data_IF_149675020290
#
_entry.id   IF_149675020290
#
_cell.length_a   1.000
_cell.length_b   1.000
_cell.length_c   1.000
_cell.angle_alpha   90.00
_cell.angle_beta   90.00
_cell.angle_gamma   90.00
#
_symmetry.space_group_name_H-M   'P 1'
#
loop_
_entity.id
_entity.type
_entity.pdbx_description
1 polymer ?
#
# COMPACT_ATOMS: atom_id res chain seq x y z
N UNK A 1 -0.49 -20.20 4.97
CA UNK A 1 -0.65 -19.33 4.20
C UNK A 1 0.07 -18.68 4.46
N UNK A 2 0.94 -17.98 3.69
CA UNK A 2 2.23 -16.85 4.00
C UNK A 2 1.40 -15.43 3.26
N UNK A 3 1.18 -14.25 3.34
CA UNK A 3 0.78 -12.98 2.68
C UNK A 3 2.11 -12.77 2.14
N UNK A 4 2.64 -12.52 0.58
CA UNK A 4 3.71 -11.46 0.16
C UNK A 4 3.79 -9.94 0.48
N UNK A 5 2.77 -9.66 0.85
CA UNK A 5 2.80 -8.30 1.29
C UNK A 5 3.29 -7.93 2.74
N UNK A 6 2.45 -8.80 3.64
CA UNK A 6 2.91 -8.82 5.04
C UNK A 6 4.60 -9.26 5.34
N UNK A 7 5.19 -10.41 4.46
CA UNK A 7 6.65 -10.91 5.02
C UNK A 7 7.46 -9.20 3.93
N UNK A 8 6.67 -9.03 3.13
CA UNK A 8 7.92 -7.84 2.24
C UNK A 8 8.05 -6.42 3.41
N UNK A 9 6.53 -6.29 3.64
CA UNK A 9 6.37 -5.26 5.41
C UNK A 9 7.16 -5.21 6.70
N UNK A 10 7.37 -6.36 6.85
CA UNK A 10 8.04 -6.99 7.96
C UNK A 10 9.99 -6.89 7.96
N UNK A 11 10.16 -7.68 6.36
CA UNK A 11 11.39 -7.24 6.09
C UNK A 11 11.96 -5.63 5.21
N UNK A 12 10.39 -4.79 5.48
CA UNK A 12 11.03 -3.40 5.21
C UNK A 12 11.25 -2.99 6.47
N UNK A 13 9.92 -2.98 7.70
CA UNK A 13 11.09 -2.91 8.89
C UNK A 13 11.95 -2.62 9.58
N UNK A 14 12.46 -3.71 9.11
CA UNK A 14 14.06 -4.42 9.62
C UNK A 14 15.42 -3.21 8.90
N UNK A 15 15.01 -3.34 7.40
CA UNK A 15 15.80 -2.11 6.99
C UNK A 15 15.08 -0.40 6.84
N UNK A 16 14.07 -0.52 7.14
CA UNK A 16 14.04 1.31 7.86
C UNK A 16 14.53 1.24 9.67
N UNK A 17 14.42 0.33 10.23
CA UNK A 17 14.90 0.35 11.56
C UNK A 17 16.38 0.73 11.31
N UNK A 18 17.18 -0.33 10.55
CA UNK A 18 18.73 -0.15 10.98
C UNK A 18 19.23 1.35 9.95
N UNK A 19 18.36 2.01 8.82
CA UNK A 19 18.36 3.03 8.43
C UNK A 19 18.58 4.36 9.81
N UNK A 20 17.25 4.05 10.56
CA UNK A 20 16.94 5.14 10.93
C UNK A 20 17.94 5.07 12.58
N UNK A 21 18.27 4.13 13.01
CA UNK A 21 19.34 4.26 14.20
C UNK A 21 20.93 3.58 13.28
N UNK A 22 21.21 4.17 12.06
CA UNK A 22 22.37 4.12 12.06
C UNK A 22 23.48 2.82 12.01
N UNK A 23 22.47 1.29 11.75
CA UNK A 23 22.99 0.32 12.61
C UNK A 23 23.11 -0.88 11.40
N UNK A 24 23.51 -2.04 11.76
CA UNK A 24 23.74 -3.18 10.74
C UNK A 24 23.04 -4.03 11.10
N UNK A 25 22.38 -4.11 12.31
CA UNK A 25 21.67 -5.13 13.54
C UNK A 25 20.67 -5.99 12.66
N UNK A 26 19.87 -5.60 11.59
CA UNK A 26 19.21 -6.52 10.79
C UNK A 26 19.35 -6.83 9.66
N UNK A 27 20.31 -5.90 8.75
CA UNK A 27 20.76 -6.25 7.54
C UNK A 27 20.77 -7.12 7.18
N UNK A 28 21.10 -8.57 7.71
CA UNK A 28 21.70 -9.88 7.37
C UNK A 28 20.23 -10.68 7.21
N UNK A 29 19.31 -10.29 8.40
CA UNK A 29 18.22 -10.70 8.97
C UNK A 29 16.85 -10.41 7.44
N UNK A 30 17.22 -9.15 6.93
CA UNK A 30 16.22 -9.06 6.47
C UNK A 30 16.86 -9.20 4.34
N UNK A 31 18.29 -9.37 4.45
CA UNK A 31 18.30 -10.02 3.24
C UNK A 31 18.19 -11.37 3.01
N UNK A 32 18.52 -12.57 3.90
CA UNK A 32 17.69 -13.98 4.13
C UNK A 32 16.49 -14.12 4.13
N UNK A 33 15.79 -13.26 4.86
CA UNK A 33 14.32 -13.07 4.55
C UNK A 33 13.94 -13.10 3.10
N UNK A 34 14.25 -11.78 2.74
CA UNK A 34 14.20 -11.49 1.33
C UNK A 34 14.61 -12.96 0.33
N UNK A 35 15.63 -13.12 0.31
CA UNK A 35 16.16 -14.31 -0.52
C UNK A 35 15.64 -15.61 -0.37
N UNK A 36 14.74 -15.66 0.68
CA UNK A 36 14.15 -16.81 1.35
C UNK A 36 12.16 -17.02 0.43
N UNK A 37 11.79 -15.82 0.39
CA UNK A 37 10.56 -15.48 0.45
C UNK A 37 10.54 -15.57 -1.52
N UNK A 38 11.93 -15.37 -2.18
CA UNK A 38 11.96 -14.49 -3.48
C UNK A 38 11.52 -15.96 -4.56
N UNK A 39 12.15 -17.02 -4.28
CA UNK A 39 11.82 -18.23 -4.96
C UNK A 39 10.48 -18.75 -4.90
N UNK A 40 9.59 -18.55 -3.91
CA UNK A 40 8.32 -18.84 -3.60
C UNK A 40 7.34 -18.37 -4.36
N UNK A 41 7.77 -17.11 -4.20
CA UNK A 41 6.43 -15.82 -4.23
C UNK A 41 7.34 -14.82 -5.37
N UNK A 42 8.24 -14.46 -5.66
CA UNK A 42 9.08 -13.94 -6.83
C UNK A 42 10.14 -14.22 -7.39
N UNK A 43 9.20 -15.31 -8.89
CA UNK A 43 9.74 -15.80 -9.73
C UNK A 43 10.33 -15.42 -10.96
N UNK A 44 11.53 -14.97 -11.34
CA UNK A 44 11.40 -13.88 -12.54
C UNK A 44 10.56 -12.93 -12.74
N UNK A 45 10.52 -12.15 -11.59
CA UNK A 45 10.06 -11.05 -11.72
C UNK A 45 8.25 -10.86 -11.79
N UNK A 46 7.83 -12.01 -11.54
CA UNK A 46 6.32 -12.70 -11.05
C UNK A 46 5.91 -12.47 -9.42
N UNK A 47 5.47 -11.46 -9.62
CA UNK A 47 5.04 -11.60 -7.60
C UNK A 47 3.79 -12.26 -7.21
N UNK A 48 3.93 -13.22 -6.56
CA UNK A 48 2.14 -13.67 -6.39
C UNK A 48 1.97 -14.08 -4.72
N UNK A 49 0.44 -13.73 -4.46
CA UNK A 49 -0.08 -13.07 -3.43
C UNK A 49 0.78 -14.37 -2.20
N UNK A 50 0.36 -15.34 -2.62
CA UNK A 50 1.07 -16.22 -1.50
C UNK A 50 1.25 -17.49 -2.12
N UNK A 51 2.31 -18.93 -1.20
CA UNK A 51 2.83 -19.62 -1.34
C UNK A 51 2.52 -20.47 -0.30
N UNK A 52 1.52 -21.21 -0.54
CA UNK A 52 1.44 -22.17 0.41
C UNK A 52 2.21 -23.43 0.30
N UNK A 53 3.50 -23.56 1.53
CA UNK A 53 4.59 -24.67 1.98
C UNK A 53 4.14 -25.81 1.76
N UNK A 54 3.04 -26.11 2.09
CA UNK A 54 2.37 -27.06 2.81
C UNK A 54 2.06 -28.12 1.40
N UNK A 55 1.08 -27.14 0.75
CA UNK A 55 0.25 -27.50 -0.22
C UNK A 55 1.62 -27.20 -1.65
N UNK A 56 2.20 -26.90 -1.73
CA UNK A 56 3.74 -26.36 -2.80
C UNK A 56 3.26 -26.16 -3.80
N UNK A 57 1.81 -24.76 -3.69
CA UNK A 57 0.97 -24.03 -4.76
C UNK A 57 0.78 -22.96 -4.33
N UNK A 58 1.44 -22.00 -5.52
CA UNK A 58 1.17 -20.51 -5.45
C UNK A 58 -0.45 -20.23 -5.95
N UNK A 59 -0.29 -18.76 -5.87
CA UNK A 59 -1.26 -18.38 -6.60
C UNK A 59 -0.69 -18.09 -8.14
N UNK A 60 -1.33 -17.90 -9.06
CA UNK A 60 -1.14 -17.26 -10.24
C UNK A 60 -1.42 -15.98 -10.38
N UNK A 61 -2.03 -15.17 -9.50
CA UNK A 61 -2.38 -13.92 -9.32
C UNK A 61 -1.39 -12.80 -8.27
N UNK A 62 -0.86 -11.80 -9.09
CA UNK A 62 -0.36 -10.95 -7.95
C UNK A 62 -1.21 -9.66 -7.78
N UNK A 63 -1.79 -9.31 -6.99
CA UNK A 63 -2.72 -8.48 -5.98
C UNK A 63 -1.60 -7.08 -6.45
N UNK A 64 -2.19 -6.20 -7.48
CA UNK A 64 -0.77 -5.01 -7.05
C UNK A 64 -0.79 -4.17 -6.09
N UNK A 65 -1.70 -4.04 -5.47
CA UNK A 65 -0.86 -3.78 -3.89
C UNK A 65 -0.04 -4.30 -3.06
N UNK A 66 0.43 -5.32 -3.17
CA UNK A 66 1.44 -6.35 -2.39
C UNK A 66 2.61 -6.14 -3.23
N UNK A 67 2.89 -5.17 -4.50
CA UNK A 67 4.08 -4.57 -5.01
C UNK A 67 4.64 -3.64 -4.28
N UNK A 68 5.54 -3.53 -3.01
CA UNK A 68 6.11 -2.97 -2.24
C UNK A 68 7.22 -2.73 -3.20
N UNK A 69 7.31 -1.16 -3.85
CA UNK A 69 8.02 -1.19 -5.33
C UNK A 69 9.21 -0.85 -4.39
N UNK A 70 9.25 -0.17 -3.41
CA UNK A 70 10.63 0.57 -2.72
C UNK A 70 11.29 -0.53 -1.92
N UNK A 71 10.67 -1.46 -1.47
CA UNK A 71 11.34 -3.26 -0.84
C UNK A 71 12.15 -3.48 -1.92
N UNK A 72 11.28 -4.12 -3.13
CA UNK A 72 11.61 -4.70 -4.35
C UNK A 72 12.84 -3.87 -4.70
N UNK A 73 13.15 -2.72 -5.31
CA UNK A 73 13.70 -1.66 -5.55
C UNK A 73 14.87 -1.88 -4.66
N UNK A 74 15.09 -1.75 -3.58
CA UNK A 74 15.96 -2.21 -2.62
C UNK A 74 16.74 -3.09 -2.79
N UNK A 75 15.92 -4.56 -2.77
CA UNK A 75 16.59 -6.01 -2.58
C UNK A 75 17.30 -6.37 -4.31
N UNK A 76 16.27 -5.71 -4.90
CA UNK A 76 16.93 -6.72 -6.66
C UNK A 76 18.00 -5.50 -7.46
N UNK A 77 18.21 -4.73 -6.98
CA UNK A 77 19.09 -3.52 -7.47
C UNK A 77 20.32 -3.71 -7.49
N UNK A 78 20.99 -4.46 -6.81
CA UNK A 78 22.23 -5.58 -6.61
C UNK A 78 22.89 -6.23 -7.91
N UNK A 79 21.97 -6.63 -8.82
CA UNK A 79 22.21 -7.64 -9.77
C UNK A 79 21.37 -7.18 -10.99
N UNK A 80 22.05 -7.35 -12.05
CA UNK A 80 21.66 -7.29 -13.86
C UNK A 80 20.09 -7.83 -13.95
N UNK A 81 20.10 -9.15 -13.38
CA UNK A 81 19.08 -9.72 -13.69
C UNK A 81 17.75 -9.14 -12.61
N UNK A 82 18.00 -9.00 -11.47
CA UNK A 82 17.45 -8.08 -9.98
C UNK A 82 17.01 -7.20 -11.04
N UNK A 83 17.40 -5.94 -11.21
CA UNK A 83 17.07 -4.91 -11.62
C UNK A 83 15.84 -5.14 -12.87
N UNK A 84 16.43 -6.08 -13.78
CA UNK A 84 15.19 -6.89 -15.21
C UNK A 84 13.35 -7.24 -13.99
N UNK A 85 14.03 -8.01 -13.63
CA UNK A 85 12.81 -8.60 -12.61
C UNK A 85 11.97 -6.98 -11.69
N UNK A 86 12.52 -6.45 -11.00
CA UNK A 86 12.09 -4.93 -10.75
C UNK A 86 11.57 -4.36 -11.54
N UNK A 87 12.01 -4.15 -13.04
CA UNK A 87 11.26 -3.60 -14.28
C UNK A 87 10.22 -4.22 -14.50
N UNK A 88 10.51 -5.67 -14.66
CA UNK A 88 8.93 -6.19 -14.95
C UNK A 88 7.93 -5.71 -13.99
N UNK A 89 8.24 -6.03 -12.52
CA UNK A 89 7.23 -6.01 -11.71
C UNK A 89 6.72 -3.97 -11.67
N UNK A 90 7.40 -3.36 -11.65
CA UNK A 90 6.83 -2.10 -12.25
C UNK A 90 6.04 -1.61 -13.05
N UNK A 91 6.49 -2.44 -14.50
CA UNK A 91 5.37 -2.37 -15.74
C UNK A 91 4.24 -2.98 -15.92
N UNK A 92 4.47 -4.04 -15.19
CA UNK A 92 2.88 -4.80 -14.37
C UNK A 92 1.97 -4.08 -13.38
N UNK A 93 2.59 -3.33 -12.66
CA UNK A 93 1.81 -1.89 -12.20
C UNK A 93 1.15 -1.08 -12.58
N UNK A 94 2.35 -0.65 -13.63
CA UNK A 94 1.98 0.59 -14.47
C UNK A 94 1.03 0.63 -15.89
N UNK A 95 1.12 -0.80 -15.91
CA UNK A 95 0.04 -1.14 -16.80
C UNK A 95 -1.48 -1.74 -16.53
N UNK A 96 -1.82 -1.82 -15.19
CA UNK A 96 -2.98 -2.01 -14.53
C UNK A 96 -3.67 -0.38 -14.27
N UNK A 97 -3.02 0.73 -15.02
CA UNK A 97 -3.93 2.14 -14.82
C UNK A 97 -5.20 1.92 -15.29
N UNK A 98 -6.53 2.19 -15.07
CA UNK A 98 -7.36 1.94 -15.78
C UNK A 98 -7.86 3.34 -16.31
N UNK A 99 -7.14 3.89 -16.51
CA UNK A 99 -7.47 5.73 -17.21
C UNK A 99 -7.58 6.28 -16.42
N UNK A 100 -7.53 8.02 -17.56
CA UNK A 100 -7.14 9.42 -17.18
C UNK A 100 -8.94 9.56 -16.16
N UNK A 101 -9.41 9.04 -16.51
CA UNK A 101 -11.09 9.35 -15.56
C UNK A 101 -11.17 8.59 -14.86
N UNK A 102 -10.65 7.45 -14.14
CA UNK A 102 -10.49 6.77 -13.67
C UNK A 102 -9.73 6.13 -12.86
N UNK A 103 -8.45 7.20 -12.41
CA UNK A 103 -6.83 6.96 -12.85
C UNK A 103 -6.28 6.37 -11.25
N UNK A 104 -7.21 5.21 -10.94
CA UNK A 104 -6.54 4.13 -10.17
C UNK A 104 -5.55 3.26 -11.19
N UNK A 105 -6.03 1.86 -10.25
CA UNK A 105 -5.02 0.84 -11.01
C UNK A 105 -6.17 -0.69 -10.51
N UNK A 106 -6.05 -1.42 -11.49
CA UNK A 106 -6.56 -2.76 -10.75
C UNK A 106 -6.16 -3.24 -10.14
N UNK A 107 -7.31 -3.80 -9.51
CA UNK A 107 -7.02 -5.50 -8.10
C UNK A 107 -5.84 -5.50 -8.18
N UNK A 108 -5.59 -6.84 -9.69
CA UNK A 108 -4.75 -7.57 -10.05
C UNK A 108 -4.40 -8.04 -10.80
N UNK A 109 -3.09 -8.63 -11.30
CA UNK A 109 -2.75 -9.48 -12.36
C UNK A 109 -2.76 -10.38 -12.17
N UNK A 110 -2.92 -11.06 -13.33
CA UNK A 110 -2.61 -12.88 -13.45
C UNK A 110 -1.82 -13.28 -14.44
N UNK A 111 -0.64 -14.16 -13.94
CA UNK A 111 0.14 -14.14 -14.67
C UNK A 111 0.47 -15.02 -15.70
N UNK A 112 -0.69 -16.06 -15.37
CA UNK A 112 -1.47 -16.92 -16.79
C UNK A 112 -1.76 -16.71 -17.91
N UNK A 113 -3.02 -15.89 -17.64
CA UNK A 113 -3.83 -15.30 -18.45
C UNK A 113 -3.21 -14.07 -19.16
N UNK A 114 -2.26 -13.56 -18.45
CA UNK A 114 -2.02 -11.93 -18.92
C UNK A 114 -2.91 -11.17 -19.24
N UNK A 115 -3.88 -10.77 -17.84
CA UNK A 115 -5.23 -10.41 -17.75
C UNK A 115 -4.94 -9.53 -16.61
N UNK A 116 -5.65 -8.69 -16.65
CA UNK A 116 -6.18 -7.77 -15.35
C UNK A 116 -7.51 -8.07 -14.66
N UNK A 117 -7.84 -8.18 -13.16
CA UNK A 117 -8.92 -8.33 -12.65
C UNK A 117 -10.14 -6.84 -13.21
N UNK A 118 -11.23 -7.20 -13.64
CA UNK A 118 -12.32 -6.72 -13.82
C UNK A 118 -13.15 -6.76 -12.73
N UNK A 119 -12.44 -6.81 -11.46
CA UNK A 119 -13.25 -6.68 -9.83
C UNK A 119 -13.68 -5.49 -9.66
N UNK A 120 -14.32 -5.30 -8.68
CA UNK A 120 -13.91 -3.75 -8.12
C UNK A 120 -13.16 -4.06 -6.99
N UNK A 121 -12.69 -2.40 -7.01
CA UNK A 121 -11.44 -1.88 -5.94
C UNK A 121 -11.43 -2.12 -4.58
N UNK A 122 -10.46 -2.41 -4.04
CA UNK A 122 -11.07 -2.02 -2.38
C UNK A 122 -9.96 -0.39 -2.02
N UNK A 123 -10.64 0.33 -1.76
CA UNK A 123 -10.07 1.89 -1.81
C UNK A 123 -8.97 1.87 -1.35
N UNK A 124 -8.64 1.06 0.12
CA UNK A 124 -7.44 1.09 0.80
C UNK A 124 -6.35 0.39 0.04
N UNK A 125 -6.59 -0.76 -0.64
CA UNK A 125 -5.51 -1.43 -1.55
C UNK A 125 -5.23 -0.77 -3.02
N UNK A 126 -6.07 0.49 -3.35
CA UNK A 126 -5.78 0.99 -4.87
C UNK A 126 -5.00 2.15 -4.02
N UNK A 127 -5.38 2.75 -3.00
CA UNK A 127 -4.38 3.49 -1.89
C UNK A 127 -3.35 3.04 -1.64
N UNK A 128 -3.09 1.96 -1.69
CA UNK A 128 -1.63 1.33 -1.30
C UNK A 128 -0.98 1.70 -2.50
N UNK A 129 -1.69 0.52 -3.65
CA UNK A 129 -0.82 1.09 -5.25
C UNK A 129 -0.33 2.06 -5.70
N UNK A 130 -1.23 3.56 -4.98
CA UNK A 130 -0.33 4.94 -5.36
C UNK A 130 0.53 5.18 -4.61
N UNK A 131 0.69 5.20 -2.90
CA UNK A 131 1.68 4.84 -2.31
C UNK A 131 2.91 3.95 -2.57
N UNK A 132 2.83 3.24 -2.64
CA UNK A 132 4.23 2.40 -3.57
C UNK A 132 5.04 2.88 -4.75
N UNK A 133 4.29 3.67 -5.48
CA UNK A 133 4.23 4.41 -6.51
C UNK A 133 4.81 5.72 -6.31
N UNK A 134 4.35 6.38 -5.32
CA UNK A 134 4.78 7.49 -4.62
C UNK A 134 6.21 7.13 -3.80
N UNK A 135 6.28 6.73 -3.09
CA UNK A 135 7.70 6.16 -2.78
C UNK A 135 8.50 5.87 -3.80
N UNK A 136 8.30 5.85 -4.84
CA UNK A 136 9.44 5.31 -5.83
C UNK A 136 9.48 6.48 -6.95
N UNK A 137 8.69 7.42 -6.51
CA UNK A 137 8.54 8.50 -7.65
C UNK A 137 7.95 8.04 -9.09
N UNK A 138 7.26 7.32 -9.20
CA UNK A 138 6.37 6.79 -10.84
C UNK A 138 5.11 6.99 -10.60
N UNK A 139 4.56 7.74 -9.36
CA UNK A 139 3.34 7.88 -9.08
C UNK A 139 2.45 8.62 -10.11
N UNK A 140 1.57 9.20 -11.32
CA UNK A 140 0.81 10.01 -12.03
C UNK A 140 0.29 11.30 -11.50
N UNK A 141 1.02 12.32 -12.13
CA UNK A 141 -0.24 13.72 -11.98
C UNK A 141 -1.47 13.88 -11.69
N UNK A 142 -2.15 12.92 -12.84
CA UNK A 142 -3.37 12.40 -12.74
C UNK A 142 -3.87 12.02 -11.64
N UNK A 143 -3.46 10.81 -11.28
CA UNK A 143 -4.01 10.57 -9.95
C UNK A 143 -3.62 11.25 -8.88
N UNK A 144 -2.45 11.87 -8.29
CA UNK A 144 -2.58 13.09 -7.08
C UNK A 144 -3.48 14.02 -7.78
N UNK A 145 -4.21 14.15 -8.56
CA UNK A 145 -5.30 15.58 -8.85
C UNK A 145 -6.44 14.76 -8.65
N UNK A 146 -7.20 13.54 -9.32
CA UNK A 146 -7.85 12.71 -8.41
C UNK A 146 -8.09 12.76 -6.70
N UNK A 147 -6.66 12.43 -6.04
CA UNK A 147 -6.81 12.06 -4.87
C UNK A 147 -7.04 13.07 -4.14
N UNK A 148 -6.55 14.49 -4.20
CA UNK A 148 -6.56 15.80 -3.75
C UNK A 148 -8.16 16.65 -3.79
N UNK A 149 -8.75 15.88 -5.48
CA UNK A 149 -10.09 16.32 -5.34
C UNK A 149 -10.85 15.73 -4.54
N UNK A 150 -10.82 14.11 -4.07
CA UNK A 150 -11.30 13.20 -3.26
C UNK A 150 -10.96 13.55 -1.82
N UNK A 151 -9.83 14.04 -1.25
CA UNK A 151 -9.79 15.02 0.12
C UNK A 151 -10.55 16.27 0.53
N UNK A 152 -10.39 17.18 -0.88
CA UNK A 152 -11.04 18.38 -0.70
C UNK A 152 -13.25 18.00 -0.89
N UNK A 153 -13.50 16.85 -1.13
CA UNK A 153 -14.90 16.43 -1.30
C UNK A 153 -14.98 15.90 -0.09
N UNK A 154 -14.37 15.22 0.63
CA UNK A 154 -14.25 14.45 1.45
C UNK A 154 -15.04 13.04 1.03
N UNK A 155 -15.00 12.48 -0.24
CA UNK A 155 -15.11 11.14 -0.66
C UNK A 155 -14.45 10.46 -0.85
N UNK A 156 -13.20 10.05 0.10
CA UNK A 156 -12.71 8.75 -0.19
C UNK A 156 -13.02 7.49 0.11
N UNK A 157 -14.11 6.85 -0.40
CA UNK A 157 -15.05 5.78 -0.33
C UNK A 157 -13.89 4.74 0.07
N UNK A 158 -14.60 3.90 0.31
CA UNK A 158 -14.08 2.03 0.49
C UNK A 158 -14.36 1.03 -0.43
N UNK A 159 -15.08 1.41 -1.85
CA UNK A 159 -14.87 0.32 -2.75
C UNK A 159 -15.68 1.24 -4.46
N UNK A 160 -14.45 0.86 -5.29
CA UNK A 160 -15.55 1.40 -6.54
C UNK A 160 -15.21 0.16 -7.66
N UNK A 161 -15.99 0.67 -8.63
CA UNK A 161 -15.85 -0.26 -9.87
C UNK A 161 -14.58 -0.09 -10.50
N UNK A 162 -14.43 -0.69 -11.57
CA UNK A 162 -13.36 -0.24 -12.60
C UNK A 162 -13.81 0.63 -13.50
N UNK A 163 -14.78 1.08 -13.40
CA UNK A 163 -15.31 2.57 -14.10
C UNK A 163 -15.29 3.61 -13.50
N UNK A 164 -14.84 3.57 -12.16
CA UNK A 164 -14.96 4.89 -11.06
C UNK A 164 -16.22 5.37 -10.74
N UNK A 165 -17.49 3.75 -10.64
CA UNK A 165 -18.14 4.26 -9.52
C UNK A 165 -18.28 4.05 -8.35
N UNK A 166 -18.82 4.57 -7.48
CA UNK A 166 -18.57 4.34 -6.03
C UNK A 166 -19.84 2.87 -5.66
N UNK A 167 -19.44 2.30 -5.48
CA UNK A 167 -19.67 1.08 -5.18
C UNK A 167 -19.84 1.25 -3.58
N UNK A 168 -19.16 1.26 -2.49
CA UNK A 168 -19.52 1.43 -1.38
C UNK A 168 -18.99 2.85 -0.73
N UNK A 169 -20.03 3.67 -0.80
CA UNK A 169 -19.51 5.12 -0.01
C UNK A 169 -19.13 4.99 1.80
N UNK A 170 -19.53 4.19 2.30
CA UNK A 170 -18.57 4.14 3.34
C UNK A 170 -16.90 4.55 3.29
N UNK A 171 -16.33 5.12 4.32
CA UNK A 171 -15.10 5.23 4.58
C UNK A 171 -14.22 5.08 5.53
N UNK A 172 -13.07 4.89 5.31
CA UNK A 172 -12.16 4.37 6.44
C UNK A 172 -11.22 5.29 6.83
N UNK A 173 -11.00 5.75 8.39
CA UNK A 173 -9.89 6.42 8.60
C UNK A 173 -8.42 6.47 7.96
N UNK A 174 -8.34 4.92 7.80
CA UNK A 174 -7.07 4.47 6.60
C UNK A 174 -6.65 5.06 5.43
N UNK A 175 -7.69 5.31 4.71
CA UNK A 175 -8.15 5.74 3.82
C UNK A 175 -7.09 7.00 3.52
N UNK A 176 -8.06 8.25 4.44
CA UNK A 176 -7.28 9.20 4.30
C UNK A 176 -5.54 9.64 5.19
N UNK A 177 -5.55 8.53 5.80
CA UNK A 177 -4.06 8.08 6.35
C UNK A 177 -2.81 7.83 5.17
N UNK A 178 -3.98 6.73 4.40
CA UNK A 178 -2.63 6.76 3.02
C UNK A 178 -2.64 7.62 2.04
N UNK A 179 -3.71 8.51 1.83
CA UNK A 179 -3.58 9.27 1.29
C UNK A 179 -2.58 10.62 1.76
N UNK A 180 -2.68 10.77 3.27
CA UNK A 180 -1.27 11.82 3.81
C UNK A 180 0.14 11.26 3.76
N UNK A 181 0.12 9.46 3.47
CA UNK A 181 1.81 9.10 3.24
C UNK A 181 1.65 9.17 1.90
N UNK A 182 0.77 8.99 0.92
CA UNK A 182 1.20 9.32 -0.82
C UNK A 182 1.63 10.70 -0.63
N UNK A 183 0.75 12.11 -0.44
CA UNK A 183 1.02 13.42 -0.53
C UNK A 183 2.13 13.67 0.62
N UNK A 184 3.13 12.99 2.04
CA UNK A 184 4.34 13.34 2.25
C UNK A 184 5.39 12.90 1.47
N UNK A 185 5.29 11.76 0.53
CA UNK A 185 5.98 11.01 -0.42
C UNK A 185 6.15 11.77 -1.54
N UNK A 186 5.49 13.03 -1.79
CA UNK A 186 5.61 13.48 -3.29
C UNK A 186 5.75 15.19 -2.31
N UNK A 187 5.89 15.25 -1.12
CA UNK A 187 6.31 16.78 -0.52
C UNK A 187 5.09 17.94 -0.97
N UNK A 188 4.33 16.75 -0.55
CA UNK A 188 2.85 18.37 -1.03
C UNK A 188 2.37 18.44 0.49
N UNK A 189 2.75 19.44 1.60
CA UNK A 189 2.72 19.50 2.85
C UNK A 189 1.36 20.11 2.79
N UNK A 190 0.33 21.11 2.03
CA UNK A 190 -0.78 20.93 2.07
C UNK A 190 -2.08 20.07 2.10
N UNK A 191 -2.12 19.60 1.04
CA UNK A 191 -2.81 18.09 1.27
C UNK A 191 -2.28 16.82 2.19
N UNK A 192 -1.30 16.65 2.37
CA UNK A 192 -0.94 16.25 3.72
C UNK A 192 -2.03 16.68 4.89
N UNK A 193 -1.76 17.99 5.21
CA UNK A 193 -2.53 18.68 6.46
C UNK A 193 -3.74 18.00 6.58
N UNK A 194 -4.64 18.57 5.10
CA UNK A 194 -5.98 18.34 4.77
C UNK A 194 -6.50 17.03 4.99
N UNK A 195 -5.63 15.98 4.52
CA UNK A 195 -5.65 14.52 4.87
C UNK A 195 -5.65 14.21 6.32
N UNK A 196 -4.73 14.25 7.27
CA UNK A 196 -4.54 14.41 8.29
C UNK A 196 -5.31 14.91 9.11
N UNK A 197 -6.15 15.71 8.42
CA UNK A 197 -7.38 15.93 9.55
C UNK A 197 -8.48 15.10 9.11
N UNK A 198 -8.52 14.84 8.18
CA UNK A 198 -10.02 13.60 8.32
C UNK A 198 -9.34 12.38 9.29
N UNK A 199 -8.21 12.15 9.20
CA UNK A 199 -8.01 11.28 9.87
C UNK A 199 -8.51 11.30 11.46
N UNK A 200 -7.85 12.46 11.97
CA UNK A 200 -8.15 12.85 13.16
C UNK A 200 -9.71 13.28 13.06
N UNK A 201 -11.01 13.11 12.41
CA UNK A 201 -12.27 13.26 12.70
C UNK A 201 -12.36 11.86 13.18
N UNK A 202 -12.26 11.27 13.22
CA UNK A 202 -12.19 9.90 13.40
C UNK A 202 -11.65 9.30 15.01
N UNK A 203 -10.28 10.23 15.85
CA UNK A 203 -10.28 9.87 16.76
C UNK A 203 -11.00 10.06 18.39
N UNK A 204 -11.34 9.58 19.19
CA UNK A 204 -11.96 9.47 20.24
C UNK A 204 -11.24 9.93 21.13
N UNK A 205 -11.74 11.67 21.42
CA UNK A 205 -11.27 12.50 22.53
C UNK A 205 -12.84 12.61 23.29
N UNK A 206 -12.42 11.79 24.34
CA UNK A 206 -13.32 11.78 25.50
C UNK A 206 -12.62 11.32 26.79
N UNK A 207 -12.03 11.98 27.80
CA UNK A 207 -11.49 11.68 28.83
C UNK A 207 -12.20 10.80 29.48
N UNK A 208 -11.84 9.72 30.32
CA UNK A 208 -12.59 8.68 31.43
C UNK A 208 -12.43 7.56 30.59
N UNK A 209 -12.76 7.06 29.32
CA UNK A 209 -13.20 6.23 28.39
C UNK A 209 -11.71 5.28 28.13
N UNK A 210 -11.93 4.08 27.84
CA UNK A 210 -10.80 2.78 27.61
C UNK A 210 -10.24 3.27 26.06
N UNK A 211 -10.74 3.50 25.13
CA UNK A 211 -10.62 3.59 23.87
C UNK A 211 -10.23 5.76 23.44
N UNK A 212 -10.35 6.26 24.53
CA UNK A 212 -9.37 7.59 24.25
C UNK A 212 -7.95 7.45 23.42
N UNK A 213 -8.75 8.52 22.55
CA UNK A 213 -6.89 8.63 21.71
C UNK A 213 -7.10 7.92 20.52
N UNK A 214 -7.76 6.61 20.42
CA UNK A 214 -8.67 5.47 19.57
C UNK A 214 -8.74 6.11 18.66
N UNK A 215 -8.72 5.55 17.14
CA UNK A 215 -9.05 6.07 15.51
C UNK A 215 -10.47 5.00 15.38
N UNK A 216 -11.77 5.51 15.40
CA UNK A 216 -13.18 4.07 15.53
C UNK A 216 -14.16 4.87 15.99
N UNK A 217 -15.18 4.36 15.39
CA UNK A 217 -15.79 4.23 16.06
C UNK A 217 -16.88 4.39 17.84
N UNK A 218 -16.62 4.76 18.41
CA UNK A 218 -16.69 4.29 20.12
C UNK A 218 -18.37 3.99 20.42
N UNK A 219 -19.63 4.71 19.79
CA UNK A 219 -20.53 4.12 20.09
C UNK A 219 -20.66 2.65 19.70
N UNK A 220 -19.82 2.40 18.98
CA UNK A 220 -20.24 0.64 18.63
C UNK A 220 -19.54 -0.17 19.09
N UNK A 221 -18.60 0.51 19.60
CA UNK A 221 -17.10 -0.53 20.28
C UNK A 221 -16.72 -0.59 18.37
N UNK A 222 -16.56 -0.66 17.42
CA UNK A 222 -16.27 -0.39 16.63
C UNK A 222 -14.55 -0.02 15.91
N UNK A 223 -13.28 -0.53 16.88
CA UNK A 223 -12.13 -0.11 16.56
C UNK A 223 -11.13 -1.32 15.38
N UNK A 224 -10.49 -0.66 14.40
CA UNK A 224 -9.83 -1.33 13.49
C UNK A 224 -8.43 -1.76 13.60
N UNK A 225 -7.24 -2.29 13.88
CA UNK A 225 -5.78 -2.33 14.44
C UNK A 225 -5.38 -1.38 13.50
N UNK A 226 -5.47 -2.02 12.14
CA UNK A 226 -5.25 -1.28 10.77
C UNK A 226 -5.82 0.04 10.25
N UNK A 227 -7.04 0.49 11.17
CA UNK A 227 -6.88 1.74 10.87
C UNK A 227 -6.07 3.19 11.97
N UNK A 228 -5.91 2.10 12.78
CA UNK A 228 -4.88 2.81 14.37
C UNK A 228 -4.14 3.13 14.06
N UNK A 229 -3.09 1.92 13.16
CA UNK A 229 -1.51 1.64 12.55
C UNK A 229 -1.07 2.93 11.45
N UNK A 230 -2.08 2.57 10.39
CA UNK A 230 -1.88 3.43 9.55
C UNK A 230 -2.23 5.18 9.85
N UNK A 231 -3.07 5.38 10.82
CA UNK A 231 -2.94 7.09 11.12
C UNK A 231 -2.32 6.93 11.84
N UNK A 232 -1.25 6.28 12.83
CA UNK A 232 -0.16 6.59 13.78
C UNK A 232 0.99 6.75 12.89
N UNK A 233 1.55 5.86 12.17
CA UNK A 233 2.53 5.74 10.98
C UNK A 233 2.15 7.19 9.76
N UNK A 234 0.67 7.47 9.12
CA UNK A 234 0.83 9.09 8.33
C UNK A 234 0.84 9.93 9.56
N UNK A 235 0.74 9.99 10.86
CA UNK A 235 1.06 11.13 11.98
C UNK A 235 2.76 11.30 11.86
N UNK A 236 3.46 10.71 11.94
CA UNK A 236 4.85 10.07 11.66
C UNK A 236 5.45 10.55 10.88
N UNK A 237 5.05 10.77 9.78
CA UNK A 237 5.47 11.60 8.03
C UNK A 237 4.98 13.32 8.40
N UNK A 238 4.92 13.65 9.07
CA UNK A 238 5.15 15.30 9.23
C UNK A 238 6.32 15.72 9.41
N UNK A 239 6.75 16.51 8.97
CA UNK A 239 8.11 17.41 8.78
C UNK A 239 7.41 18.39 9.94
#
# INVERSE_FOLDING_TARGET
>A
MNATLDDLRIIRSMVVYDAVNNSVKYQKTAAKRFAKLKPNVIQHGQLTDFYDVNLKKGTSTGSLAYFDLLTLKYFESATNQGRKDYQRQLQVVNHGYLGDVFPLYAANYNWQTKQYSQQNLNGSEALVVLLHLAEVGKIKSTSLNWLRLQIDQHQLANTYSITGQIVDKNQSPANYGLAAMIFANVNDQAYYQKAMKLVWKSQVKKAGIKVNGGIGIAKNNEFYSYNNLVSLLASQMAK
#
